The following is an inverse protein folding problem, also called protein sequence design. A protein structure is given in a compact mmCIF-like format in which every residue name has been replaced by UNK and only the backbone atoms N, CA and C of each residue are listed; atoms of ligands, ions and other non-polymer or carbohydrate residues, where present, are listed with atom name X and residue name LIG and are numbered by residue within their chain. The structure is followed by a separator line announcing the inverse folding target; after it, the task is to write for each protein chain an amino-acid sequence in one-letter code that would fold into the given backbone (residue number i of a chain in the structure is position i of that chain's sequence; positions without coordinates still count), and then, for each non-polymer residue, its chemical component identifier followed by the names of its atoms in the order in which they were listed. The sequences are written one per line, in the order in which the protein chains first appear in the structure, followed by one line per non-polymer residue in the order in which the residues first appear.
data_IF_522652704389
#
_entry.id   IF_522652704389
#
_cell.length_a   1.000
_cell.length_b   1.000
_cell.length_c   1.000
_cell.angle_alpha   90.00
_cell.angle_beta   90.00
_cell.angle_gamma   90.00
#
_symmetry.space_group_name_H-M   'P 1'
#
loop_
_entity.id
_entity.type
_entity.pdbx_description
1 polymer ?
#
# COMPACT_ATOMS: atom_id res chain seq x y z
N UNK A 1 -22.55 24.36 5.31
CA UNK A 1 -22.66 22.88 5.17
C UNK A 1 -23.17 22.08 4.28
N UNK A 2 -23.69 22.27 3.32
CA UNK A 2 -23.83 21.03 2.19
C UNK A 2 -23.22 21.08 0.96
N UNK A 3 -22.07 22.14 1.29
CA UNK A 3 -21.02 22.26 -0.22
C UNK A 3 -20.84 20.87 0.40
N UNK A 4 -19.51 20.93 1.41
CA UNK A 4 -18.39 20.25 1.95
C UNK A 4 -18.81 18.56 2.18
N UNK A 5 -20.31 18.66 2.17
CA UNK A 5 -20.87 17.03 2.28
C UNK A 5 -21.18 16.09 0.82
N UNK A 6 -22.03 17.61 -0.28
CA UNK A 6 -21.92 16.88 -1.31
C UNK A 6 -20.36 17.21 -2.05
N UNK A 7 -19.22 17.34 -1.75
CA UNK A 7 -18.14 17.61 -2.57
C UNK A 7 -17.02 16.26 -2.30
N UNK A 8 -17.11 15.79 -0.91
CA UNK A 8 -16.47 14.63 -0.58
C UNK A 8 -17.49 13.37 -0.71
N UNK A 9 -19.00 13.53 -1.28
CA UNK A 9 -19.94 12.45 -1.56
C UNK A 9 -19.60 12.30 -3.31
N UNK A 10 -19.19 13.85 -3.72
CA UNK A 10 -18.82 13.45 -5.09
C UNK A 10 -17.34 13.18 -5.08
N UNK A 11 -16.66 13.40 -4.46
CA UNK A 11 -15.14 12.54 -4.52
C UNK A 11 -15.37 10.84 -4.15
N UNK A 12 -16.60 10.82 -3.56
CA UNK A 12 -17.05 8.92 -3.25
C UNK A 12 -17.78 8.66 -4.84
N UNK A 13 -18.12 9.86 -5.27
CA UNK A 13 -18.95 9.59 -6.77
C UNK A 13 -18.24 9.99 -7.54
N UNK A 14 -17.06 10.32 -8.16
CA UNK A 14 -16.05 10.65 -9.07
C UNK A 14 -15.13 9.61 -9.07
N UNK A 15 -15.06 8.40 -8.60
CA UNK A 15 -14.80 6.81 -8.72
C UNK A 15 -15.70 6.32 -8.95
N UNK A 16 -16.81 6.95 -9.25
CA UNK A 16 -18.23 6.13 -10.49
C UNK A 16 -18.08 6.48 -11.88
N UNK A 17 -16.80 6.35 -12.80
CA UNK A 17 -17.00 5.91 -13.77
C UNK A 17 -18.15 5.37 -14.10
N UNK A 18 -18.68 5.26 -15.03
CA UNK A 18 -20.54 4.49 -15.53
C UNK A 18 -19.37 3.11 -16.52
N UNK A 19 -18.98 2.32 -15.37
CA UNK A 19 -18.21 0.69 -15.35
C UNK A 19 -19.38 -0.15 -14.79
N UNK A 20 -19.72 -0.72 -15.93
CA UNK A 20 -20.38 -2.27 -15.74
C UNK A 20 -20.29 -2.92 -14.33
N UNK A 21 -20.74 -3.33 -13.59
CA UNK A 21 -20.49 -4.09 -12.22
C UNK A 21 -19.30 -5.00 -12.64
N UNK A 22 -18.56 -5.20 -11.73
CA UNK A 22 -17.31 -5.99 -12.35
C UNK A 22 -17.46 -7.70 -11.78
N UNK A 23 -18.80 -7.75 -10.83
CA UNK A 23 -19.13 -8.77 -10.05
C UNK A 23 -20.06 -9.73 -11.53
N UNK A 24 -20.49 -8.83 -12.42
CA UNK A 24 -20.97 -9.94 -13.38
C UNK A 24 -19.97 -10.52 -14.55
N UNK A 25 -19.13 -10.30 -14.59
CA UNK A 25 -17.97 -10.97 -15.26
C UNK A 25 -16.76 -11.50 -14.91
N UNK A 26 -16.52 -11.64 -13.74
CA UNK A 26 -15.90 -12.77 -13.13
C UNK A 26 -16.62 -13.79 -13.25
N UNK A 27 -16.24 -14.63 -14.65
CA UNK A 27 -16.61 -15.88 -14.68
C UNK A 27 -15.51 -16.89 -14.21
N UNK A 28 -15.81 -17.32 -12.63
CA UNK A 28 -14.92 -18.23 -12.69
C UNK A 28 -15.46 -19.49 -12.84
N UNK A 29 -14.72 -20.25 -14.09
CA UNK A 29 -14.34 -21.65 -14.22
C UNK A 29 -13.87 -22.43 -13.64
N UNK A 30 -14.57 -22.83 -12.48
CA UNK A 30 -14.44 -24.04 -12.48
C UNK A 30 -14.69 -25.53 -12.67
N UNK A 31 -13.11 -25.83 -13.01
CA UNK A 31 -13.01 -27.46 -13.60
C UNK A 31 -12.11 -28.01 -12.91
N UNK A 32 -12.15 -28.56 -11.73
CA UNK A 32 -11.42 -29.68 -11.57
C UNK A 32 -11.01 -29.86 -10.12
N UNK A 33 -11.59 -30.96 -9.58
CA UNK A 33 -11.40 -31.49 -8.07
C UNK A 33 -9.95 -31.27 -7.62
N UNK A 34 -9.26 -30.86 -7.23
CA UNK A 34 -7.49 -30.98 -6.88
C UNK A 34 -7.40 -31.60 -5.62
N UNK A 35 -6.74 -32.61 -5.51
CA UNK A 35 -6.26 -33.46 -4.79
C UNK A 35 -4.78 -32.89 -4.20
N UNK A 36 -4.99 -32.48 -3.39
CA UNK A 36 -3.69 -31.55 -2.77
C UNK A 36 -3.12 -32.35 -2.20
N UNK A 37 -2.24 -33.41 -2.50
CA UNK A 37 -1.20 -34.51 -2.47
C UNK A 37 -0.10 -33.93 -1.39
N UNK A 38 0.29 -33.52 -0.20
CA UNK A 38 1.38 -33.01 0.33
C UNK A 38 2.44 -33.43 0.29
N UNK A 39 3.66 -32.98 -0.58
CA UNK A 39 5.39 -33.79 -1.29
C UNK A 39 5.71 -32.59 -0.21
N UNK A 40 6.34 -33.07 0.57
CA UNK A 40 7.61 -32.73 1.43
C UNK A 40 8.83 -32.63 0.50
N UNK A 41 8.99 -30.95 -0.12
CA UNK A 41 10.39 -31.07 -0.26
C UNK A 41 10.23 -30.74 -2.15
N UNK A 42 9.75 -30.77 -3.22
CA UNK A 42 10.19 -30.03 -4.28
C UNK A 42 8.91 -29.10 -4.69
N UNK A 43 9.64 -28.03 -5.63
CA UNK A 43 9.37 -27.09 -6.05
C UNK A 43 8.07 -27.62 -7.39
N UNK A 44 6.57 -27.37 -7.16
CA UNK A 44 6.01 -27.68 -8.49
C UNK A 44 6.22 -27.14 -9.82
N UNK A 45 5.94 -27.28 -11.01
CA UNK A 45 6.06 -26.83 -11.76
C UNK A 45 5.24 -25.99 -12.64
N UNK A 46 4.03 -25.73 -11.65
CA UNK A 46 3.19 -24.88 -11.77
C UNK A 46 2.27 -24.00 -10.90
N UNK A 47 1.77 -22.96 -10.92
CA UNK A 47 1.11 -22.31 -9.32
C UNK A 47 -0.13 -21.71 -9.95
N UNK A 48 -1.03 -21.18 -8.87
CA UNK A 48 -2.11 -20.65 -9.54
C UNK A 48 -1.55 -18.77 -8.77
N UNK A 49 -1.99 -18.48 -9.73
CA UNK A 49 -1.95 -16.92 -9.71
C UNK A 49 -3.28 -16.02 -10.16
N UNK A 50 -3.53 -14.99 -9.76
CA UNK A 50 -4.32 -13.77 -9.86
C UNK A 50 -4.01 -12.92 -10.92
N UNK A 51 -4.00 -13.47 -12.33
CA UNK A 51 -3.75 -12.80 -13.68
C UNK A 51 -4.45 -11.77 -14.02
N UNK A 52 -3.99 -10.75 -14.37
CA UNK A 52 -3.95 -9.41 -15.04
C UNK A 52 -4.38 -9.24 -16.64
N UNK A 53 -5.40 -10.06 -17.14
CA UNK A 53 -5.39 -9.87 -18.95
C UNK A 53 -6.16 -8.99 -19.63
N UNK A 54 -6.16 -7.30 -18.69
CA UNK A 54 -7.09 -6.55 -19.43
C UNK A 54 -7.33 -5.71 -18.48
N UNK A 55 -7.70 -4.31 -18.99
CA UNK A 55 -8.72 -3.34 -17.70
C UNK A 55 -10.06 -4.04 -17.22
N UNK A 56 -9.45 -3.72 -16.19
CA UNK A 56 -10.82 -4.91 -14.95
C UNK A 56 -10.91 -6.14 -15.57
N UNK A 57 -10.42 -7.05 -15.70
CA UNK A 57 -10.33 -8.29 -15.96
C UNK A 57 -8.85 -8.75 -15.23
N UNK A 58 -9.19 -9.60 -14.37
CA UNK A 58 -8.36 -10.25 -13.56
C UNK A 58 -8.76 -11.67 -13.29
N UNK A 59 -8.02 -12.51 -13.51
CA UNK A 59 -8.19 -14.17 -13.92
C UNK A 59 -7.61 -15.33 -12.73
N UNK A 60 -7.63 -16.10 -11.91
CA UNK A 60 -7.58 -17.09 -11.21
C UNK A 60 -6.73 -18.53 -12.37
N UNK A 61 -5.39 -18.16 -12.46
CA UNK A 61 -4.90 -19.55 -13.82
C UNK A 61 -3.75 -20.04 -12.91
N UNK A 62 -3.63 -21.47 -13.39
CA UNK A 62 -2.67 -22.17 -13.54
C UNK A 62 -1.25 -21.23 -14.20
N UNK A 63 -0.52 -21.35 -13.75
CA UNK A 63 1.05 -20.63 -14.88
C UNK A 63 2.00 -21.40 -13.89
N UNK A 64 2.99 -21.55 -15.25
CA UNK A 64 4.36 -21.90 -14.56
C UNK A 64 5.12 -20.99 -13.70
N UNK A 65 5.61 -22.01 -12.16
CA UNK A 65 6.28 -21.65 -11.46
C UNK A 65 7.57 -20.12 -12.41
N UNK A 66 7.66 -19.97 -11.76
CA UNK A 66 9.10 -19.04 -12.12
C UNK A 66 10.18 -19.32 -11.74
N UNK A 67 10.65 -19.69 -13.42
CA UNK A 67 12.65 -20.10 -13.93
C UNK A 67 13.60 -18.61 -12.64
N UNK A 68 14.33 -19.29 -11.69
CA UNK A 68 15.54 -18.41 -11.04
C UNK A 68 16.76 -18.46 -11.67
N UNK A 69 17.32 -17.68 -11.60
CA UNK A 69 18.75 -17.70 -11.58
C UNK A 69 19.99 -17.20 -11.01
N UNK A 70 21.18 -17.28 -11.07
CA UNK A 70 21.72 -17.07 -9.88
C UNK A 70 21.94 -15.86 -9.07
N UNK A 71 22.45 -15.30 -8.15
CA UNK A 71 22.29 -14.35 -7.00
C UNK A 71 20.65 -14.18 -7.00
N UNK A 72 19.41 -15.15 -7.21
CA UNK A 72 18.29 -14.94 -7.04
C UNK A 72 17.28 -15.79 -5.92
N UNK A 73 16.18 -15.55 -5.73
CA UNK A 73 15.43 -16.39 -4.82
C UNK A 73 14.26 -16.60 -5.54
N UNK A 74 13.62 -17.89 -4.89
CA UNK A 74 12.33 -18.26 -5.44
C UNK A 74 11.64 -18.13 -4.10
N UNK A 75 10.69 -17.05 -3.81
CA UNK A 75 9.95 -16.78 -2.65
C UNK A 75 8.51 -17.31 -2.95
N UNK A 76 8.36 -18.24 -1.47
CA UNK A 76 6.69 -19.01 -1.23
C UNK A 76 6.15 -17.52 -0.74
N UNK A 77 5.29 -17.32 -1.35
CA UNK A 77 3.94 -16.06 -1.17
C UNK A 77 3.40 -16.67 0.03
N UNK A 78 3.63 -15.97 1.20
CA UNK A 78 2.54 -16.07 2.63
C UNK A 78 1.30 -15.36 2.72
N UNK A 79 2.09 -13.69 2.45
CA UNK A 79 0.91 -12.91 2.55
C UNK A 79 1.46 -11.55 1.55
N UNK A 80 0.25 -10.94 0.65
CA UNK A 80 0.06 -9.96 0.00
C UNK A 80 -0.72 -8.59 0.21
N UNK A 81 -0.52 -7.39 0.74
CA UNK A 81 -1.22 -6.75 0.79
C UNK A 81 -1.88 -6.43 -0.33
N UNK A 82 -2.88 -5.86 -0.68
CA UNK A 82 -3.70 -5.08 -1.62
C UNK A 82 -3.64 -3.64 -1.33
N UNK A 83 -2.85 -3.14 -2.81
CA UNK A 83 -2.61 -1.11 -2.61
C UNK A 83 -3.76 -0.68 -3.99
N UNK A 84 -4.06 0.55 -3.50
CA UNK A 84 -4.61 1.26 -4.06
C UNK A 84 -3.78 1.20 -5.65
N UNK A 85 -2.56 1.36 -5.17
CA UNK A 85 -2.30 1.05 -6.77
C UNK A 85 -2.44 0.47 -8.19
N UNK A 86 -2.07 -1.09 -7.06
CA UNK A 86 -2.66 -2.57 -7.84
C UNK A 86 -4.29 -2.21 -8.69
N UNK A 87 -5.15 -1.69 -8.03
CA UNK A 87 -6.96 -1.30 -8.51
C UNK A 87 -6.37 -0.28 -9.51
N UNK A 88 -5.50 1.29 -9.32
CA UNK A 88 -5.56 1.89 -10.38
C UNK A 88 -5.18 1.09 -11.55
N UNK A 89 -4.28 0.43 -11.54
CA UNK A 89 -3.74 -0.30 -12.49
C UNK A 89 -4.47 -1.16 -13.29
N UNK A 90 -5.09 -2.20 -12.56
CA UNK A 90 -6.00 -3.07 -13.24
C UNK A 90 -7.24 -1.76 -14.04
N UNK A 91 -7.77 -1.02 -13.54
CA UNK A 91 -8.57 -0.17 -13.84
C UNK A 91 -8.34 0.68 -15.09
N UNK A 92 -7.01 1.41 -15.24
CA UNK A 92 -7.09 2.37 -16.65
C UNK A 92 -6.03 1.66 -17.40
N UNK A 93 -6.04 0.57 -17.55
CA UNK A 93 -5.37 -0.26 -18.22
C UNK A 93 -3.72 0.09 -18.42
N UNK A 94 -3.01 0.68 -17.52
CA UNK A 94 -1.79 1.15 -17.86
C UNK A 94 -0.64 0.58 -17.48
N UNK A 95 -1.01 -1.26 -17.61
CA UNK A 95 -0.03 -1.85 -17.82
C UNK A 95 -0.26 -2.60 -18.56
N UNK A 96 0.70 -3.21 -19.62
CA UNK A 96 0.41 -4.54 -20.85
C UNK A 96 0.27 -5.77 -20.13
N UNK A 97 -1.36 -6.33 -20.28
CA UNK A 97 -1.17 -8.06 -20.07
C UNK A 97 -0.53 -9.00 -20.95
N UNK A 98 -0.23 -10.43 -20.29
CA UNK A 98 -0.60 -10.93 -19.11
C UNK A 98 -0.05 -9.96 -18.22
N UNK A 99 -0.12 -9.94 -16.58
CA UNK A 99 0.59 -9.69 -15.77
C UNK A 99 0.48 -10.08 -13.86
N UNK A 100 0.86 -10.16 -12.72
CA UNK A 100 -0.02 -10.42 -11.76
C UNK A 100 0.87 -9.27 -10.85
N UNK A 101 -0.12 -8.53 -10.46
CA UNK A 101 0.11 -7.67 -9.27
C UNK A 101 0.21 -8.07 -7.85
N UNK A 102 0.18 -6.95 -6.71
CA UNK A 102 1.20 -7.41 -5.44
C UNK A 102 2.13 -6.96 -4.97
N UNK A 103 2.71 -6.20 -4.50
CA UNK A 103 4.11 -5.78 -3.99
C UNK A 103 4.40 -5.66 -2.61
N UNK A 104 3.37 -5.65 -2.00
CA UNK A 104 3.61 -5.77 -0.68
C UNK A 104 3.50 -7.48 0.25
N UNK A 105 4.31 -7.79 -0.27
CA UNK A 105 4.70 -9.39 -0.09
C UNK A 105 5.73 -9.47 1.08
N UNK A 106 5.30 -10.57 1.49
CA UNK A 106 6.30 -10.91 2.92
C UNK A 106 5.97 -12.83 2.22
N UNK A 107 7.01 -13.41 2.53
CA UNK A 107 6.35 -15.27 2.75
C UNK A 107 8.21 -15.82 2.82
N UNK A 108 8.52 -17.12 2.47
CA UNK A 108 9.46 -17.97 2.78
C UNK A 108 10.35 -18.51 1.81
N UNK A 109 11.52 -18.25 1.84
CA UNK A 109 12.27 -18.28 0.95
C UNK A 109 12.23 -20.06 0.31
N UNK A 110 11.99 -20.54 -1.02
CA UNK A 110 11.17 -21.59 -1.40
C UNK A 110 12.70 -22.14 -1.43
N UNK A 111 13.81 -21.67 -2.62
CA UNK A 111 14.93 -22.06 -3.69
C UNK A 111 16.02 -20.90 -3.44
N UNK A 112 16.96 -20.73 -3.57
CA UNK A 112 18.19 -19.76 -3.86
C UNK A 112 19.14 -20.74 -4.70
N UNK A 113 19.48 -19.78 -5.88
CA UNK A 113 20.48 -19.07 -6.47
C UNK A 113 21.30 -19.38 -6.46
N UNK A 114 22.53 -20.04 -7.46
CA UNK A 114 23.55 -20.18 -7.05
C UNK A 114 24.40 -18.66 -6.84
N UNK A 115 25.18 -18.82 -5.57
CA UNK A 115 25.94 -17.63 -5.38
C UNK A 115 25.30 -17.02 -4.60
N UNK A 116 24.01 -17.09 -4.16
CA UNK A 116 23.07 -16.56 -3.00
C UNK A 116 24.11 -17.43 -1.60
N UNK A 117 24.24 -16.15 -0.26
CA UNK A 117 24.90 -16.81 0.67
C UNK A 117 24.36 -16.25 1.87
N UNK A 118 23.37 -14.95 1.36
CA UNK A 118 22.61 -14.69 2.55
C UNK A 118 21.20 -15.00 3.22
N UNK A 119 20.81 -16.28 2.29
CA UNK A 119 19.58 -16.36 2.19
C UNK A 119 19.22 -17.91 2.32
N UNK A 120 18.65 -18.86 2.52
CA UNK A 120 18.68 -20.17 2.62
C UNK A 120 17.19 -20.42 2.45
N UNK A 121 16.79 -21.74 1.88
CA UNK A 121 15.19 -22.15 2.14
C UNK A 121 14.67 -22.52 3.53
N UNK A 122 13.26 -21.70 3.66
CA UNK A 122 13.07 -21.64 5.28
C UNK A 122 12.83 -20.47 5.68
N UNK A 123 13.77 -19.32 5.29
CA UNK A 123 13.97 -18.38 5.67
C UNK A 123 12.57 -17.67 5.62
N UNK A 124 12.24 -16.63 6.39
CA UNK A 124 11.33 -15.66 6.16
C UNK A 124 11.27 -14.45 6.33
N UNK A 125 11.06 -14.07 5.05
CA UNK A 125 11.45 -12.90 4.20
C UNK A 125 10.08 -11.82 4.10
N UNK A 126 10.58 -10.59 3.72
CA UNK A 126 9.64 -9.40 2.95
C UNK A 126 10.32 -9.11 1.98
N UNK A 127 9.60 -9.18 1.02
CA UNK A 127 10.53 -8.47 -0.39
C UNK A 127 10.41 -7.39 -0.92
N UNK A 128 11.32 -6.67 -0.49
CA UNK A 128 10.76 -4.63 -0.86
C UNK A 128 11.45 -4.47 -2.26
N UNK A 129 10.67 -4.89 -3.18
CA UNK A 129 10.74 -4.81 -4.79
C UNK A 129 11.43 -2.86 -5.10
N UNK A 130 11.69 -2.37 -4.30
CA UNK A 130 11.49 -0.63 -5.22
C UNK A 130 13.05 -0.36 -5.01
N UNK A 131 13.80 -1.02 -5.45
CA UNK A 131 15.13 -0.91 -5.32
C UNK A 131 15.56 -0.53 -6.34
N UNK A 132 16.30 0.87 -6.62
CA UNK A 132 16.12 1.67 -7.99
C UNK A 132 18.04 0.96 -8.59
N UNK A 133 18.49 2.11 -9.65
CA UNK A 133 19.82 1.32 -10.43
C UNK A 133 20.64 1.94 -9.44
N UNK A 134 20.35 3.27 -9.25
CA UNK A 134 21.38 4.00 -8.27
C UNK A 134 22.13 4.85 -9.56
N UNK A 135 22.15 4.61 -11.01
CA UNK A 135 22.95 4.79 -11.96
C UNK A 135 22.51 6.09 -12.85
N UNK A 136 20.94 6.04 -12.78
CA UNK A 136 20.37 7.02 -13.13
C UNK A 136 20.14 8.05 -13.32
N UNK A 137 19.90 9.30 -14.12
CA UNK A 137 19.62 10.65 -13.97
C UNK A 137 18.54 10.91 -12.18
N UNK A 138 17.72 10.33 -12.46
CA UNK A 138 16.62 10.38 -11.21
C UNK A 138 17.43 9.87 -9.90
N UNK A 139 18.17 8.70 -10.10
CA UNK A 139 18.87 8.11 -8.71
C UNK A 139 20.02 9.35 -8.43
N UNK A 140 20.83 9.88 -8.97
CA UNK A 140 21.87 10.89 -8.48
C UNK A 140 21.49 11.80 -8.16
N UNK A 141 19.83 12.05 -8.38
CA UNK A 141 19.20 13.49 -7.89
C UNK A 141 18.38 12.93 -6.57
N UNK A 142 18.29 11.54 -6.32
CA UNK A 142 17.40 11.07 -4.86
C UNK A 142 15.99 10.96 -5.60
N UNK A 143 15.60 11.07 -6.41
CA UNK A 143 14.12 11.26 -7.13
C UNK A 143 14.04 9.58 -7.34
N UNK A 144 14.31 8.71 -6.84
CA UNK A 144 14.21 7.20 -7.28
C UNK A 144 12.50 6.34 -7.63
N UNK A 145 11.76 6.98 -7.09
CA UNK A 145 9.88 6.71 -7.76
C UNK A 145 10.48 6.90 -9.18
N UNK A 146 11.05 7.98 -9.96
CA UNK A 146 11.30 7.98 -11.01
C UNK A 146 12.09 7.11 -11.69
N UNK A 147 13.04 6.39 -11.06
CA UNK A 147 14.01 5.57 -11.55
C UNK A 147 13.64 4.37 -12.98
N UNK A 148 13.61 4.62 -13.75
CA UNK A 148 13.36 3.86 -15.03
C UNK A 148 13.39 2.28 -15.16
N UNK A 149 14.85 1.71 -13.83
CA UNK A 149 14.97 0.04 -13.91
C UNK A 149 14.26 -0.02 -13.18
N UNK A 150 13.76 0.20 -12.38
CA UNK A 150 13.27 -0.03 -11.02
C UNK A 150 11.23 0.40 -11.45
N UNK A 151 10.94 0.85 -12.36
CA UNK A 151 9.75 0.65 -12.88
C UNK A 151 9.48 -0.31 -14.20
N UNK A 152 9.96 -0.84 -14.67
CA UNK A 152 10.72 -1.55 -15.71
C UNK A 152 10.91 -3.04 -14.78
N UNK A 153 11.47 -3.83 -13.65
CA UNK A 153 11.59 -4.97 -13.06
C UNK A 153 11.76 -4.71 -12.07
N UNK A 154 11.08 -6.05 -11.07
CA UNK A 154 10.79 -6.15 -9.71
C UNK A 154 10.90 -7.65 -9.61
N UNK A 155 10.40 -8.22 -8.53
CA UNK A 155 9.85 -8.86 -8.56
C UNK A 155 8.70 -9.90 -9.46
N UNK A 156 8.63 -10.95 -9.91
CA UNK A 156 8.00 -11.52 -11.33
C UNK A 156 7.41 -13.07 -10.56
N UNK A 157 6.16 -13.03 -11.34
CA UNK A 157 5.54 -14.55 -10.93
C UNK A 157 4.86 -14.57 -12.04
N UNK A 158 5.55 -15.18 -13.02
CA UNK A 158 5.88 -16.07 -14.57
C UNK A 158 5.42 -14.57 -15.40
N UNK A 159 4.91 -13.59 -15.40
CA UNK A 159 5.03 -12.90 -16.14
C UNK A 159 5.63 -11.39 -15.80
N UNK A 160 6.52 -10.34 -16.58
CA UNK A 160 7.47 -9.30 -16.30
C UNK A 160 6.40 -8.75 -16.12
N UNK A 161 7.07 -7.26 -15.57
CA UNK A 161 7.68 -6.80 -15.09
C UNK A 161 6.77 -6.58 -13.27
N UNK A 162 7.53 -6.13 -12.35
CA UNK A 162 7.61 -5.57 -10.73
C UNK A 162 5.77 -6.03 -10.37
N UNK A 163 6.07 -6.28 -9.15
CA UNK A 163 5.08 -6.93 -8.12
C UNK A 163 5.04 -8.42 -8.19
N UNK A 164 3.68 -9.09 -8.40
CA UNK A 164 3.92 -10.55 -8.55
C UNK A 164 2.93 -11.38 -6.99
N UNK A 165 3.08 -10.79 -5.94
CA UNK A 165 2.94 -11.25 -4.75
C UNK A 165 1.22 -11.66 -4.90
N UNK A 166 0.53 -11.59 -5.93
CA UNK A 166 -1.14 -12.23 -6.00
C UNK A 166 -0.67 -13.57 -6.95
N UNK A 167 0.39 -14.60 -6.30
CA UNK A 167 0.85 -15.87 -6.91
C UNK A 167 1.47 -16.80 -5.85
N UNK A 168 1.05 -18.23 -5.81
CA UNK A 168 1.93 -18.46 -4.87
C UNK A 168 3.38 -18.40 -4.39
N UNK A 169 3.95 -17.82 -5.46
CA UNK A 169 5.55 -18.23 -5.90
C UNK A 169 6.00 -17.06 -6.88
N UNK A 170 6.77 -16.01 -6.59
CA UNK A 170 7.49 -14.95 -6.79
C UNK A 170 9.22 -15.17 -6.63
N UNK A 171 9.42 -14.80 -7.89
CA UNK A 171 11.02 -14.84 -7.75
C UNK A 171 11.33 -13.23 -7.35
N UNK A 172 12.62 -13.31 -7.01
CA UNK A 172 13.07 -12.02 -6.66
C UNK A 172 14.63 -11.72 -7.48
N UNK A 173 14.36 -10.87 -8.36
CA UNK A 173 15.66 -10.86 -8.73
C UNK A 173 17.13 -10.25 -8.04
N UNK A 174 18.46 -10.82 -8.56
CA UNK A 174 19.94 -10.31 -7.54
C UNK A 174 19.52 -9.18 -7.06
N UNK A 175 19.36 -8.11 -7.61
CA UNK A 175 19.85 -6.81 -7.02
C UNK A 175 18.68 -6.81 -5.77
N UNK A 176 17.35 -7.27 -6.25
CA UNK A 176 16.70 -7.22 -4.84
C UNK A 176 16.77 -7.79 -3.64
N UNK A 177 17.78 -9.20 -4.25
CA UNK A 177 17.86 -9.94 -3.17
C UNK A 177 19.13 -9.24 -2.61
N UNK A 178 19.83 -8.77 -3.04
CA UNK A 178 21.03 -7.91 -2.41
C UNK A 178 20.76 -6.38 -1.40
N UNK A 179 19.67 -5.91 -1.50
CA UNK A 179 19.36 -4.23 -1.42
C UNK A 179 17.81 -4.51 -0.63
N UNK A 180 16.88 -5.58 -1.15
CA UNK A 180 15.42 -5.33 -1.32
C UNK A 180 15.11 -6.56 0.13
N UNK A 181 15.43 -7.53 0.18
CA UNK A 181 14.73 -8.86 0.96
C UNK A 181 15.93 -8.08 2.14
N UNK A 182 14.56 -8.81 3.18
CA UNK A 182 15.20 -8.83 4.13
C UNK A 182 14.42 -9.62 5.55
N UNK A 183 15.11 -10.16 6.06
CA UNK A 183 14.66 -11.55 6.87
C UNK A 183 13.65 -10.80 8.51
N UNK A 184 12.97 -11.61 8.87
CA UNK A 184 11.20 -11.05 9.25
C UNK A 184 12.13 -12.33 10.54
N UNK A 185 12.02 -11.27 11.74
CA UNK A 185 12.94 -12.06 13.16
C UNK A 185 11.45 -13.02 13.54
N UNK A 186 11.30 -13.79 14.35
CA UNK A 186 11.04 -14.92 15.35
C UNK A 186 9.81 -13.43 16.11
N UNK A 187 8.41 -13.85 16.20
CA UNK A 187 7.72 -13.36 16.67
C UNK A 187 7.06 -12.11 16.09
N UNK A 188 8.04 -11.74 14.55
CA UNK A 188 6.93 -11.15 14.28
C UNK A 188 6.06 -11.86 12.91
N UNK A 189 4.68 -11.26 13.03
CA UNK A 189 4.19 -12.03 11.62
C UNK A 189 4.13 -12.10 9.93
N UNK A 190 3.62 -12.71 9.38
CA UNK A 190 3.97 -12.09 7.93
C UNK A 190 3.02 -10.94 7.46
N UNK A 191 1.80 -11.12 8.30
CA UNK A 191 1.16 -9.78 8.01
C UNK A 191 1.62 -8.71 8.47
N UNK A 192 2.40 -8.58 9.76
CA UNK A 192 3.17 -7.51 10.53
C UNK A 192 4.39 -7.23 9.16
N UNK A 193 4.93 -8.00 8.30
CA UNK A 193 6.21 -7.90 7.83
C UNK A 193 6.07 -6.96 6.53
N UNK A 194 4.46 -7.57 5.93
CA UNK A 194 3.93 -7.03 4.04
C UNK A 194 3.86 -5.43 4.88
N UNK A 195 3.57 -5.18 5.63
CA UNK A 195 3.59 -3.47 5.74
C UNK A 195 4.95 -2.52 5.63
N UNK A 196 6.37 -3.34 5.79
CA UNK A 196 7.63 -2.52 5.26
C UNK A 196 7.39 -1.95 3.91
N UNK A 197 6.63 -1.71 3.00
CA UNK A 197 7.09 -1.11 1.56
C UNK A 197 5.44 0.01 1.99
N UNK A 198 4.47 -0.03 2.86
CA UNK A 198 3.82 0.58 2.78
C UNK A 198 4.01 2.27 4.00
N UNK A 199 4.57 1.18 5.27
CA UNK A 199 5.30 2.06 6.17
C UNK A 199 6.58 3.08 5.31
N UNK A 200 7.15 2.78 4.57
CA UNK A 200 8.25 3.11 3.74
C UNK A 200 7.46 4.37 3.07
N UNK A 201 6.88 4.40 2.19
CA UNK A 201 6.24 5.07 1.71
C UNK A 201 5.41 6.22 2.51
N UNK A 202 4.79 6.02 4.03
CA UNK A 202 4.71 7.10 4.74
C UNK A 202 5.55 8.00 5.27
N UNK A 203 6.59 7.10 5.43
CA UNK A 203 8.00 7.87 6.16
C UNK A 203 8.26 8.79 5.43
N UNK A 204 8.68 8.59 3.86
CA UNK A 204 8.93 9.12 2.33
C UNK A 204 8.42 10.63 2.23
N UNK A 205 6.95 10.25 2.81
CA UNK A 205 5.76 11.28 2.76
C UNK A 205 5.77 12.82 3.85
N UNK A 206 6.09 11.62 5.34
CA UNK A 206 6.64 12.69 6.30
C UNK A 206 7.34 13.39 6.47
N UNK A 207 8.87 12.79 5.49
CA UNK A 207 10.09 13.29 5.77
C UNK A 207 9.78 14.65 4.56
N UNK A 208 9.20 14.61 3.68
CA UNK A 208 9.17 15.81 2.27
C UNK A 208 8.12 16.70 3.18
N UNK A 209 7.46 16.54 4.12
CA UNK A 209 6.93 17.77 4.92
C UNK A 209 8.03 18.45 5.81
N UNK A 210 8.87 17.80 6.52
CA UNK A 210 9.95 18.67 7.23
C UNK A 210 9.44 19.13 8.40
N UNK A 211 8.38 18.46 9.31
CA UNK A 211 7.66 18.30 10.31
C UNK A 211 8.35 18.83 11.50
N UNK A 212 8.36 19.93 12.28
CA UNK A 212 8.72 20.17 13.22
C UNK A 212 7.78 20.18 14.85
N UNK A 213 8.35 19.57 15.62
CA UNK A 213 8.13 19.49 16.96
C UNK A 213 7.04 20.60 17.29
N UNK A 214 5.49 19.86 17.62
CA UNK A 214 4.47 21.14 18.06
C UNK A 214 3.52 21.44 16.93
N UNK A 215 4.46 21.45 15.85
CA UNK A 215 3.53 22.19 14.65
C UNK A 215 1.94 21.11 14.61
N UNK A 216 0.65 21.59 14.17
CA UNK A 216 -0.66 20.96 14.09
C UNK A 216 -0.58 20.48 12.53
N UNK A 217 -1.05 19.33 12.74
CA UNK A 217 -0.69 18.56 11.06
C UNK A 217 -2.49 18.05 11.10
N UNK A 218 -3.05 18.41 10.16
CA UNK A 218 -4.15 17.66 9.38
C UNK A 218 -3.99 16.34 9.15
N UNK A 219 -4.63 15.70 8.86
CA UNK A 219 -4.90 14.44 8.00
C UNK A 219 -6.24 13.96 7.65
N UNK A 220 -5.95 14.08 5.91
CA UNK A 220 -7.16 13.75 5.68
C UNK A 220 -7.64 12.40 5.32
N UNK A 221 -8.71 11.25 5.51
CA UNK A 221 -8.35 9.80 5.11
C UNK A 221 -8.16 9.42 6.23
N UNK A 222 -8.51 8.25 6.96
CA UNK A 222 -8.46 7.37 7.84
C UNK A 222 -8.05 5.94 7.57
N UNK A 223 -8.16 5.92 6.13
CA UNK A 223 -7.50 4.31 5.57
C UNK A 223 -6.79 3.95 6.17
N UNK A 224 -5.73 2.84 6.05
CA UNK A 224 -4.67 2.09 6.87
C UNK A 224 -3.32 2.92 6.40
N UNK A 225 -3.66 4.11 5.36
CA UNK A 225 -2.42 4.56 5.31
C UNK A 225 -2.29 5.87 5.79
N UNK A 226 -3.55 6.61 5.97
CA UNK A 226 -3.84 8.01 6.46
C UNK A 226 -3.55 7.72 8.11
N UNK A 227 -3.73 6.37 8.71
CA UNK A 227 -3.55 6.26 10.22
C UNK A 227 -2.09 5.68 10.45
N UNK A 228 -1.01 5.59 9.71
CA UNK A 228 0.29 5.05 9.28
C UNK A 228 0.76 6.27 9.26
N UNK A 229 -0.08 7.59 8.49
CA UNK A 229 0.90 8.84 8.01
C UNK A 229 0.46 9.69 9.87
N UNK A 230 -0.50 9.09 10.43
CA UNK A 230 -1.08 9.99 11.65
C UNK A 230 -0.28 9.68 12.68
N UNK A 231 0.77 8.19 12.80
CA UNK A 231 0.94 7.93 13.92
C UNK A 231 2.24 8.60 13.55
N UNK A 232 2.90 8.69 12.23
CA UNK A 232 4.51 9.03 11.73
C UNK A 232 4.81 10.34 11.91
N UNK A 233 3.50 10.90 12.02
CA UNK A 233 3.49 12.35 11.82
C UNK A 233 3.78 12.91 13.89
N UNK A 234 2.74 12.21 14.32
CA UNK A 234 2.56 12.37 16.06
C UNK A 234 4.53 12.18 16.41
N UNK A 235 4.88 10.90 16.26
CA UNK A 235 6.59 10.72 16.11
C UNK A 235 7.01 11.57 16.21
N UNK A 236 6.86 12.34 14.98
CA UNK A 236 7.71 13.47 14.24
C UNK A 236 7.47 14.57 15.31
N UNK A 237 6.49 14.70 16.53
CA UNK A 237 6.12 15.66 17.83
C UNK A 237 4.98 16.51 17.35
N UNK A 238 4.53 16.16 16.21
CA UNK A 238 3.40 16.71 15.46
C UNK A 238 2.29 16.92 16.43
N UNK A 239 1.77 17.97 16.34
CA UNK A 239 -0.09 17.92 17.16
C UNK A 239 -0.74 17.16 15.79
N UNK A 240 -1.05 16.01 16.04
CA UNK A 240 -2.03 15.47 14.49
C UNK A 240 -3.58 15.89 14.70
N UNK A 241 -4.66 16.27 14.11
CA UNK A 241 -5.69 15.85 14.04
C UNK A 241 -5.55 15.18 12.57
N UNK A 242 -7.33 13.93 12.83
CA UNK A 242 -7.23 13.00 12.03
C UNK A 242 -8.55 13.37 11.52
N UNK A 243 -9.23 13.37 10.38
CA UNK A 243 -10.90 13.25 9.59
C UNK A 243 -10.90 12.39 8.65
N UNK A 244 -12.15 11.83 8.68
CA UNK A 244 -12.44 10.90 8.10
C UNK A 244 -14.33 10.99 7.95
N UNK A 245 -15.11 10.63 6.95
CA UNK A 245 -16.39 10.38 6.65
C UNK A 245 -16.90 9.54 7.29
N UNK A 246 -16.03 8.32 7.80
CA UNK A 246 -16.50 7.00 8.57
C UNK A 246 -15.98 6.83 9.99
N UNK A 247 -16.81 6.93 11.05
CA UNK A 247 -16.95 7.31 12.34
C UNK A 247 -16.18 5.96 12.88
N UNK A 248 -16.31 4.65 11.87
CA UNK A 248 -15.77 3.95 11.96
C UNK A 248 -14.29 3.99 12.17
N UNK A 249 -13.67 4.26 10.99
CA UNK A 249 -11.60 4.42 10.87
C UNK A 249 -11.34 5.49 11.84
N UNK A 250 -12.27 6.67 12.06
CA UNK A 250 -11.88 7.00 13.45
C UNK A 250 -11.99 6.64 14.55
N UNK A 251 -12.85 5.81 14.93
CA UNK A 251 -12.46 4.95 16.41
C UNK A 251 -11.21 3.57 16.14
N UNK A 252 -11.06 3.63 14.23
CA UNK A 252 -9.86 2.63 14.25
C UNK A 252 -8.65 3.05 14.80
N UNK A 253 -8.50 4.65 14.55
CA UNK A 253 -7.75 5.06 14.29
C UNK A 253 -6.96 5.91 16.32
N UNK A 254 -8.38 5.59 17.18
CA UNK A 254 -8.29 6.39 18.28
C UNK A 254 -7.46 4.92 19.00
N UNK A 255 -7.82 3.50 18.91
CA UNK A 255 -6.83 2.46 19.23
C UNK A 255 -5.33 2.40 18.73
N UNK A 256 -5.11 3.19 18.09
CA UNK A 256 -3.35 3.76 17.67
C UNK A 256 -2.64 4.88 18.67
N UNK A 257 -3.81 5.64 19.58
CA UNK A 257 -3.33 6.62 20.00
C UNK A 257 -3.63 7.84 19.66
N UNK A 258 -4.51 7.97 18.55
CA UNK A 258 -5.15 9.47 17.81
C UNK A 258 -6.44 9.83 18.40
N UNK A 259 -6.10 10.67 19.21
CA UNK A 259 -7.70 10.83 20.20
C UNK A 259 -7.88 12.24 19.29
N UNK A 260 -7.35 13.38 18.58
CA UNK A 260 -8.04 14.51 18.03
C UNK A 260 -8.60 14.05 16.47
N UNK A 261 -9.70 14.07 16.51
CA UNK A 261 -10.73 13.56 15.19
C UNK A 261 -11.74 14.22 15.26
N UNK A 262 -11.98 14.33 13.72
CA UNK A 262 -12.83 15.60 12.88
C UNK A 262 -13.61 14.42 12.40
N UNK A 263 -15.45 14.27 12.52
CA UNK A 263 -16.31 13.87 11.63
C UNK A 263 -16.34 14.50 10.48
N UNK A 264 -15.94 14.19 9.47
CA UNK A 264 -16.02 15.05 8.41
C UNK A 264 -17.59 14.90 7.15
N UNK A 265 -18.08 14.17 7.98
CA UNK A 265 -19.80 13.94 7.95
C UNK A 265 -20.75 15.15 8.43
N UNK A 266 -20.30 15.63 9.47
CA UNK A 266 -20.58 16.39 10.53
C UNK A 266 -20.52 17.69 10.63
N UNK A 267 -18.95 18.44 10.42
CA UNK A 267 -18.06 19.46 10.40
C UNK A 267 -17.13 19.77 9.62
N UNK A 268 -16.97 21.06 9.07
CA UNK A 268 -16.42 21.61 8.14
C UNK A 268 -15.41 21.67 9.21
N UNK A 269 -14.14 20.85 7.85
CA UNK A 269 -12.88 20.69 8.58
C UNK A 269 -11.78 21.56 7.87
N UNK A 270 -12.17 23.13 7.75
CA UNK A 270 -11.12 23.96 7.44
C UNK A 270 -11.90 25.09 8.66
N UNK A 271 -13.11 25.22 9.15
CA UNK A 271 -13.64 26.26 10.37
C UNK A 271 -12.77 25.12 11.55
N UNK A 272 -13.25 23.32 11.81
CA UNK A 272 -12.92 23.19 12.80
C UNK A 272 -11.46 23.10 13.08
N UNK A 273 -10.21 23.60 12.08
CA UNK A 273 -9.01 23.47 12.17
C UNK A 273 -8.54 24.80 12.25
N UNK A 274 -8.97 25.79 11.92
CA UNK A 274 -9.32 27.23 12.87
C UNK A 274 -9.79 27.69 13.83
N UNK A 275 -10.70 27.07 14.61
CA UNK A 275 -10.84 27.04 15.54
C UNK A 275 -9.89 26.74 16.57
N UNK A 276 -9.54 25.22 16.04
CA UNK A 276 -8.03 24.46 17.28
C UNK A 276 -7.17 25.44 16.84
N UNK A 277 -6.46 26.52 16.59
CA UNK A 277 -5.81 27.40 15.45
C UNK A 277 -5.69 28.65 15.77
N UNK A 278 -6.42 29.00 16.83
CA UNK A 278 -7.07 30.48 16.87
C UNK A 278 -6.67 31.75 15.76
N UNK A 279 -7.46 30.40 14.73
CA UNK A 279 -7.80 31.77 13.41
C UNK A 279 -6.81 31.18 12.12
N UNK A 280 -5.45 30.47 12.46
CA UNK A 280 -4.19 30.20 11.64
C UNK A 280 -4.80 29.10 10.53
N UNK A 281 -5.05 28.29 10.65
CA UNK A 281 -5.17 27.62 10.08
C UNK A 281 -3.73 26.35 10.39
N UNK A 282 -3.68 24.79 9.63
CA UNK A 282 -2.74 23.44 10.01
C UNK A 282 -1.65 24.11 9.50
N UNK A 283 -0.66 23.94 10.30
CA UNK A 283 0.91 23.82 9.39
C UNK A 283 1.19 23.09 7.98
N UNK A 284 0.53 22.02 8.42
CA UNK A 284 0.56 20.67 7.27
C UNK A 284 -0.43 20.46 7.51
N UNK A 285 -0.98 19.94 6.19
CA UNK A 285 -2.20 18.91 5.59
C UNK A 285 -2.01 18.12 4.57
N UNK A 286 -2.33 16.66 5.08
CA UNK A 286 -1.93 15.70 4.32
C UNK A 286 -3.31 14.89 4.07
N UNK A 287 -3.09 14.74 2.22
CA UNK A 287 -4.25 14.17 1.62
C UNK A 287 -3.86 12.84 1.51
N UNK A 288 -4.65 11.55 2.25
CA UNK A 288 -4.17 10.30 2.36
C UNK A 288 -5.78 9.80 2.12
N UNK A 289 -6.01 10.28 0.92
CA UNK A 289 -7.26 9.92 0.25
C UNK A 289 -7.39 10.95 -1.07
N UNK A 290 -7.53 10.13 -2.35
CA UNK A 290 -8.14 10.52 -3.61
C UNK A 290 -9.33 11.32 -3.96
N UNK A 291 -9.34 12.60 -4.94
CA UNK A 291 -9.97 13.54 -4.84
C UNK A 291 -9.59 14.76 -5.43
N UNK A 292 -9.56 15.48 -6.32
CA UNK A 292 -9.18 16.15 -6.90
C UNK A 292 -9.85 17.87 -5.73
N UNK A 293 -10.46 17.62 -5.49
CA UNK A 293 -11.54 18.69 -5.39
C UNK A 293 -11.15 18.70 -3.71
N UNK A 294 -10.33 17.92 -3.37
CA UNK A 294 -10.35 18.29 -2.02
C UNK A 294 -8.88 18.85 -1.32
N UNK A 295 -8.11 18.81 -2.62
CA UNK A 295 -6.65 19.74 -3.19
C UNK A 295 -6.90 21.21 -2.55
N UNK A 296 -8.36 21.60 -3.25
CA UNK A 296 -8.68 23.13 -2.18
C UNK A 296 -8.97 23.17 -1.38
N UNK A 297 -9.85 22.11 -0.48
CA UNK A 297 -10.07 21.93 1.04
C UNK A 297 -8.71 22.01 1.58
N UNK A 298 -8.06 21.20 1.53
CA UNK A 298 -7.02 21.11 1.95
C UNK A 298 -5.84 22.69 1.72
N UNK A 299 -5.90 23.23 0.60
CA UNK A 299 -5.14 24.50 0.83
C UNK A 299 -5.71 25.40 1.28
N UNK A 300 -7.03 25.91 1.58
CA UNK A 300 -7.66 26.51 2.57
C UNK A 300 -7.69 25.64 4.18
N UNK A 301 -7.38 24.77 4.52
CA UNK A 301 -7.45 24.38 5.90
C UNK A 301 -5.68 24.67 6.62
N UNK A 302 -4.91 24.80 5.31
CA UNK A 302 -3.44 25.26 5.49
C UNK A 302 -3.37 26.85 6.13
N UNK A 303 -2.37 27.47 7.04
CA UNK A 303 -1.94 28.42 7.26
C UNK A 303 -1.00 29.02 6.19
N UNK A 304 -1.20 30.14 6.23
CA UNK A 304 -0.58 31.20 4.95
C UNK A 304 1.35 30.50 5.52
N UNK A 305 2.57 30.16 4.68
CA UNK A 305 3.12 29.45 4.56
C UNK A 305 3.25 28.13 5.34
N UNK A 306 2.42 27.15 5.37
CA UNK A 306 1.77 25.97 5.39
C UNK A 306 1.98 25.21 4.12
N UNK A 307 2.26 23.81 4.74
CA UNK A 307 2.55 22.49 3.48
C UNK A 307 1.24 21.45 3.59
N UNK A 308 1.41 21.48 2.39
CA UNK A 308 -0.11 20.49 1.77
C UNK A 308 0.61 19.25 1.11
N UNK A 309 0.60 17.86 1.66
CA UNK A 309 0.78 16.65 0.93
C UNK A 309 -0.21 15.90 0.01
N UNK A 310 -0.24 15.86 -1.39
CA UNK A 310 -0.32 14.92 -2.30
C UNK A 310 -0.20 13.72 -2.36
N UNK A 311 -0.32 12.94 -1.26
CA UNK A 311 -0.02 11.48 -0.92
C UNK A 311 -0.89 10.19 -1.83
N UNK A 312 -2.09 10.50 -1.87
CA UNK A 312 -3.11 9.65 -2.72
C UNK A 312 -3.67 10.14 -3.97
N UNK A 313 -3.39 11.30 -4.43
CA UNK A 313 -4.05 11.56 -5.76
C UNK A 313 -2.87 11.13 -6.75
N UNK A 314 -3.10 9.65 -7.22
CA UNK A 314 -2.19 8.71 -8.29
C UNK A 314 -3.21 9.15 -9.79
N UNK A 315 -3.96 9.36 -9.81
CA UNK A 315 -4.74 9.49 -11.11
C UNK A 315 -4.78 11.16 -11.69
N UNK A 316 -4.32 10.95 -12.90
CA UNK A 316 -3.91 12.11 -13.98
C UNK A 316 -5.58 12.90 -13.64
N UNK A 317 -5.50 14.29 -13.51
CA UNK A 317 -6.79 15.02 -13.42
C UNK A 317 -6.80 16.53 -13.27
N UNK A 318 -7.25 17.26 -13.39
CA UNK A 318 -7.31 18.51 -13.51
C UNK A 318 -7.80 19.12 -11.83
N UNK A 319 -7.09 19.81 -11.20
CA UNK A 319 -7.51 20.91 -9.89
C UNK A 319 -7.53 22.23 -10.22
N UNK A 320 -8.42 22.42 -9.71
CA UNK A 320 -8.58 24.21 -9.54
C UNK A 320 -7.56 24.47 -8.28
N UNK A 321 -6.64 25.35 -8.33
CA UNK A 321 -6.50 26.41 -7.05
C UNK A 321 -5.85 27.39 -7.21
N UNK A 322 -6.16 28.18 -5.81
CA UNK A 322 -6.42 30.07 -6.04
C UNK A 322 -4.48 30.25 -6.16
N UNK A 323 -4.03 30.46 -6.96
CA UNK A 323 -2.59 31.15 -7.01
C UNK A 323 -2.03 31.93 -6.02
N UNK A 324 -2.73 32.93 -5.66
CA UNK A 324 -2.52 33.54 -4.48
C UNK A 324 -2.16 33.14 -3.12
N UNK A 325 -2.78 31.90 -3.14
CA UNK A 325 -2.44 30.99 -1.64
C UNK A 325 -1.13 30.45 -1.91
N UNK A 326 -0.67 30.08 -3.23
CA UNK A 326 0.60 30.00 -3.67
C UNK A 326 1.80 30.85 -3.40
N UNK A 327 1.43 32.16 -4.04
CA UNK A 327 2.02 33.24 -4.32
C UNK A 327 2.23 34.11 -2.75
N UNK A 328 1.26 34.20 -2.68
CA UNK A 328 1.37 35.34 -1.70
C UNK A 328 0.91 35.10 -0.18
N UNK A 329 0.27 33.78 -0.19
CA UNK A 329 0.38 32.97 1.63
C UNK A 329 1.37 32.25 1.47
N UNK A 330 2.98 31.95 0.49
CA UNK A 330 3.46 31.16 0.35
C UNK A 330 3.23 29.77 0.93
N UNK A 331 2.06 28.94 0.92
CA UNK A 331 1.68 27.24 1.15
C UNK A 331 2.46 26.73 -0.12
N UNK A 332 3.14 25.97 -0.05
CA UNK A 332 3.59 24.50 -0.35
C UNK A 332 2.74 23.82 -0.69
N UNK A 333 2.60 23.14 -2.16
CA UNK A 333 1.81 21.69 -2.32
C UNK A 333 3.03 21.07 -2.35
N UNK A 334 3.16 20.05 -2.13
CA UNK A 334 4.30 18.62 -1.91
C UNK A 334 3.76 17.69 -1.99
N UNK A 335 4.22 16.61 -3.77
CA UNK A 335 4.28 15.63 -3.60
C UNK A 335 5.17 14.33 -3.85
N UNK A 336 4.26 13.82 -3.21
CA UNK A 336 4.96 11.74 -2.62
C UNK A 336 5.02 10.89 -2.99
N UNK A 337 5.21 10.12 -4.15
CA UNK A 337 4.78 9.04 -4.94
C UNK A 337 5.96 7.77 -4.41
N UNK A 338 5.32 6.67 -4.31
CA UNK A 338 5.98 5.50 -3.94
C UNK A 338 7.43 5.42 -2.93
N UNK A 339 7.80 4.07 -2.74
CA UNK A 339 8.63 4.09 -2.14
C UNK A 339 10.34 4.51 -1.40
N UNK A 340 11.20 5.02 -1.13
CA UNK A 340 12.72 5.32 -1.01
C UNK A 340 13.67 4.27 -0.18
N UNK A 341 14.38 4.29 -1.13
CA UNK A 341 15.74 2.96 -0.72
C UNK A 341 16.32 3.39 0.42
N UNK A 342 16.96 5.31 0.76
CA UNK A 342 17.64 5.77 1.73
C UNK A 342 16.69 5.28 3.30
N UNK A 343 15.19 4.99 2.97
CA UNK A 343 14.35 4.61 4.27
C UNK A 343 13.69 3.62 4.67
N UNK A 344 14.47 2.57 3.56
CA UNK A 344 14.36 1.00 4.14
C UNK A 344 14.91 0.41 4.97
N UNK A 345 15.90 0.78 5.45
CA UNK A 345 15.98 0.24 6.94
C UNK A 345 15.44 0.70 8.28
N UNK A 346 15.01 2.24 8.22
CA UNK A 346 14.18 2.77 9.05
C UNK A 346 12.92 2.00 8.99
N UNK A 347 12.54 1.80 8.03
CA UNK A 347 10.74 1.62 7.87
C UNK A 347 11.06 -0.37 8.06
N UNK A 348 11.96 -0.92 8.06
CA UNK A 348 12.23 -2.43 8.26
C UNK A 348 12.15 -2.72 9.81
N UNK A 349 12.89 -1.57 10.84
CA UNK A 349 13.39 -1.57 12.00
C UNK A 349 11.93 -0.97 12.87
N UNK A 350 11.34 -0.29 12.38
CA UNK A 350 9.70 0.42 12.52
C UNK A 350 8.62 -0.47 12.62
N UNK A 351 8.86 -1.58 11.28
CA UNK A 351 7.73 -2.53 11.52
C UNK A 351 7.85 -3.78 12.43
N UNK A 352 9.18 -3.69 12.11
CA UNK A 352 9.57 -4.80 12.66
C UNK A 352 9.90 -5.33 14.26
N UNK A 353 10.34 -3.94 14.83
CA UNK A 353 10.24 -3.48 16.43
C UNK A 353 8.64 -3.36 16.95
N UNK A 354 7.92 -3.91 16.10
CA UNK A 354 6.65 -3.71 16.58
C UNK A 354 5.50 -2.85 17.65
N UNK A 355 6.63 -1.61 17.00
CA UNK A 355 6.14 -0.55 18.04
C UNK A 355 4.44 0.13 17.41
N UNK A 356 4.43 -0.25 16.09
CA UNK A 356 2.91 0.09 15.87
C UNK A 356 2.52 -1.73 15.70
N UNK A 357 1.53 -2.06 16.44
CA UNK A 357 0.57 -3.09 15.71
C UNK A 357 0.03 -3.34 14.75
N UNK A 358 0.72 -3.04 13.40
CA UNK A 358 -0.06 -2.89 12.04
C UNK A 358 -0.88 -4.19 11.54
N UNK A 359 -0.94 -5.18 12.10
CA UNK A 359 -1.45 -6.27 11.85
C UNK A 359 -3.19 -5.83 12.40
N UNK A 360 -3.47 -4.94 13.20
CA UNK A 360 -4.83 -4.25 13.64
C UNK A 360 -5.38 -3.61 12.65
N UNK A 361 -4.87 -3.14 11.67
CA UNK A 361 -5.28 -2.58 10.40
C UNK A 361 -5.64 -3.42 9.50
N UNK A 362 -5.38 -4.74 9.24
CA UNK A 362 -6.00 -5.51 8.35
C UNK A 362 -7.20 -6.17 8.75
N UNK A 363 -8.16 -5.63 8.19
CA UNK A 363 -9.65 -5.87 7.90
C UNK A 363 -9.99 -7.25 7.39
N UNK A 364 -9.52 -7.35 6.12
CA UNK A 364 -9.99 -8.83 5.88
C UNK A 364 -8.68 -9.10 5.01
N UNK A 365 -9.05 -11.01 5.34
CA UNK A 365 -7.55 -12.00 4.62
C UNK A 365 -8.88 -12.78 4.21
N UNK A 366 -8.36 -12.72 2.34
CA UNK A 366 -8.42 -13.58 1.92
C UNK A 366 -7.56 -14.99 1.36
N UNK A 367 -7.99 -16.10 0.68
CA UNK A 367 -7.17 -17.09 0.02
C UNK A 367 -6.92 -16.27 -1.28
N UNK A 368 -6.24 -16.97 -2.25
CA UNK A 368 -5.45 -16.82 -3.25
C UNK A 368 -7.07 -16.80 -4.45
N UNK A 369 -7.46 -17.97 -4.05
CA UNK A 369 -8.83 -18.22 -4.63
C UNK A 369 -10.01 -17.10 -4.97
N UNK A 370 -9.82 -16.64 -3.63
CA UNK A 370 -10.44 -15.44 -3.63
C UNK A 370 -10.43 -14.28 -4.21
N UNK A 371 -8.97 -14.04 -4.71
CA UNK A 371 -8.75 -12.61 -5.01
C UNK A 371 -9.32 -11.66 -5.67
N UNK A 372 -10.58 -12.27 -6.57
CA UNK A 372 -11.61 -11.41 -7.12
C UNK A 372 -12.52 -10.79 -6.40
N UNK A 373 -13.00 -11.21 -5.32
CA UNK A 373 -13.66 -10.87 -4.34
C UNK A 373 -12.79 -9.91 -3.11
N UNK A 374 -11.29 -9.81 -2.71
CA UNK A 374 -10.38 -9.12 -2.57
C UNK A 374 -9.96 -7.52 -2.78
N UNK A 375 -10.34 -7.93 -4.70
CA UNK A 375 -9.97 -7.25 -5.67
C UNK A 375 -10.99 -6.17 -5.73
N UNK A 376 -12.53 -6.53 -5.73
CA UNK A 376 -13.91 -5.84 -5.26
C UNK A 376 -13.84 -5.12 -4.22
N UNK A 377 -13.62 -5.49 -3.39
CA UNK A 377 -13.92 -5.36 -1.55
C UNK A 377 -12.71 -4.26 -1.61
N UNK A 378 -11.67 -3.83 -2.35
CA UNK A 378 -10.55 -2.97 -2.24
C UNK A 378 -10.79 -2.15 -2.96
N UNK A 379 -11.71 -2.52 -3.96
CA UNK A 379 -12.24 -1.39 -5.42
C UNK A 379 -13.51 -0.14 -4.72
N UNK A 380 -14.28 -0.98 -3.69
CA UNK A 380 -15.17 -0.34 -3.41
C UNK A 380 -15.18 -0.95 -1.85
N UNK A 381 -14.31 0.05 -1.47
CA UNK A 381 -14.45 -0.20 0.70
C UNK A 381 -15.75 0.45 1.34
N UNK A 382 -16.06 -0.40 1.97
CA UNK A 382 -16.92 -0.54 2.95
C UNK A 382 -16.42 0.43 4.23
N UNK A 383 -17.42 0.94 5.03
CA UNK A 383 -16.85 1.89 6.03
C UNK A 383 -16.00 1.76 6.64
N UNK A 384 -16.07 -0.15 7.40
CA UNK A 384 -14.84 -0.80 8.23
C UNK A 384 -13.84 -1.44 7.61
N UNK A 385 -13.80 -0.94 5.86
CA UNK A 385 -12.34 -1.85 5.45
C UNK A 385 -11.49 -1.50 5.74
N UNK A 386 -10.39 -1.55 6.13
CA UNK A 386 -9.11 -1.08 6.40
C UNK A 386 -8.09 -1.41 5.24
N UNK A 387 -6.60 -2.25 5.64
CA UNK A 387 -5.93 -3.15 4.80
C UNK A 387 -6.64 -4.70 4.37
N UNK A 388 -6.52 -4.82 3.51
CA UNK A 388 -6.83 -6.29 2.52
C UNK A 388 -6.14 -7.14 2.62
N UNK A 389 -5.34 -8.14 3.02
CA UNK A 389 -4.13 -9.68 1.94
C UNK A 389 -5.18 -10.22 1.87
N UNK A 390 -4.61 -10.62 0.69
CA UNK A 390 -3.97 -12.09 0.14
C UNK A 390 -3.84 -13.23 0.49
N UNK A 391 -3.70 -14.57 1.06
CA UNK A 391 -2.93 -15.45 1.78
C UNK A 391 -2.79 -16.51 0.83
N UNK A 392 -2.04 -16.64 -0.37
CA UNK A 392 -1.98 -17.85 -1.39
C UNK A 392 -1.52 -19.48 -0.55
N UNK A 393 -0.37 -19.05 0.60
CA UNK A 393 0.30 -19.84 0.74
C UNK A 393 -0.57 -20.52 2.44
N UNK A 394 -2.22 -20.11 2.88
CA UNK A 394 -2.45 -20.36 4.15
C UNK A 394 -3.51 -21.47 4.12
N UNK A 395 -3.64 -22.59 2.95
CA UNK A 395 -4.49 -23.98 3.03
C UNK A 395 -3.34 -25.00 3.85
N UNK A 396 -2.33 -24.51 3.77
CA UNK A 396 -1.22 -25.93 4.23
C UNK A 396 -0.96 -25.46 5.64
N UNK A 397 -0.94 -23.92 6.31
CA UNK A 397 -0.43 -23.72 6.96
C UNK A 397 -1.94 -24.27 8.43
N UNK A 398 -3.02 -23.90 8.26
CA UNK A 398 -4.12 -24.58 9.20
C UNK A 398 -3.90 -25.46 9.57
N UNK A 399 -3.44 -26.50 8.72
CA UNK A 399 -3.51 -28.05 8.90
C UNK A 399 -2.37 -28.28 9.95
N UNK A 400 -1.17 -27.32 9.96
CA UNK A 400 -0.02 -27.88 10.83
C UNK A 400 0.06 -27.14 12.34
N UNK A 401 -0.69 -25.78 12.17
CA UNK A 401 -0.73 -25.03 13.23
C UNK A 401 -2.55 -26.71 14.50
N UNK A 402 -3.24 -26.50 13.46
CA UNK A 402 -4.13 -27.20 14.32
C UNK A 402 -3.54 -28.70 14.83
N UNK A 403 -2.84 -29.16 14.18
CA UNK A 403 -2.15 -30.67 14.50
C UNK A 403 -0.92 -30.20 15.89
N UNK A 404 -0.91 -28.97 15.86
CA UNK A 404 0.20 -28.87 17.22
C UNK A 404 -0.85 -28.55 18.27
N UNK A 405 -1.59 -28.17 18.80
CA UNK A 405 -2.90 -28.40 19.58
C UNK A 405 -3.66 -29.81 20.07
N UNK A 406 -2.94 -30.91 19.37
CA UNK A 406 -3.36 -32.62 20.32
C UNK A 406 -2.25 -33.06 21.02
#
# INVERSE_FOLDING_TARGET
MELLAREVQSAARATEAPGRCIASNLRMSIAGHIAIEESKGSIPSTMHAAVYRGVNDVRLETVPVPAFGAGELLVRVHTCGVCGTDLKKIATGSHSAPRIFGHETSGVVAAVGAGVRDFQPGDRVVVFHHVPCRECYYCQHKTFAQCETYKKVGCTAGFEPSGGGFAEYVRVMDWIVKRGTVRIPDGVSFEQACFVEPVNTCMKGIEALRLQPGETVLVIGQGPIGIILSVLAQRAGAVVITSDLYPERLKIGESFGLERKLDASRKDAVQHIRELTDGRGADAVILAVGGNNLIRTAMDAARPGGRVLLFAQTVHGEAVIDPAAICVEEKTLVGSYSASVDLQEQSVRFVMSREMDLGRLISHRFLLMESGQALDLAAHPQPSSMKIVIQPGSTWERNAWEGSKQ
#
